data_IF_151794447628
#
_entry.id   IF_151794447628
#
_cell.length_a   1.000
_cell.length_b   1.000
_cell.length_c   1.000
_cell.angle_alpha   90.00
_cell.angle_beta   90.00
_cell.angle_gamma   90.00
#
_symmetry.space_group_name_H-M   'P 1'
#
loop_
_entity.id
_entity.type
_entity.pdbx_description
1 polymer ?
2 non-polymer ?
3 non-polymer ?
4 non-polymer ?
5 water ?
#
# COMPACT_ATOMS: atom_id res chain seq x y z
N UNK A 1 1.36 18.74 -0.21
CA UNK A 1 0.00 18.72 0.27
C UNK A 1 -0.61 17.31 0.25
N UNK A 2 -0.47 16.62 -0.87
CA UNK A 2 -0.97 15.26 -1.00
C UNK A 2 0.04 14.32 -0.36
N UNK A 3 -0.42 13.48 0.55
CA UNK A 3 0.49 12.54 1.22
C UNK A 3 0.64 11.24 0.43
N UNK A 4 1.75 10.52 0.66
CA UNK A 4 1.94 9.33 -0.18
C UNK A 4 1.04 8.16 0.19
N UNK A 5 0.99 7.15 -0.68
CA UNK A 5 0.36 5.89 -0.34
C UNK A 5 1.48 4.86 -0.15
N UNK A 6 1.44 4.16 0.97
CA UNK A 6 2.48 3.18 1.28
C UNK A 6 1.98 1.82 0.83
N UNK A 7 2.67 1.23 -0.14
CA UNK A 7 2.27 -0.09 -0.63
C UNK A 7 3.24 -1.14 -0.04
N UNK A 8 2.72 -2.05 0.80
CA UNK A 8 3.54 -3.00 1.56
C UNK A 8 3.25 -4.38 0.94
N UNK A 9 4.17 -4.87 0.11
CA UNK A 9 3.87 -6.06 -0.69
C UNK A 9 5.14 -6.67 -1.21
N UNK A 10 5.38 -7.94 -0.85
CA UNK A 10 6.64 -8.59 -1.22
C UNK A 10 6.56 -9.19 -2.63
N UNK A 11 5.56 -10.04 -2.84
CA UNK A 11 5.55 -10.87 -4.02
C UNK A 11 5.55 -9.97 -5.26
N UNK A 12 6.60 -10.06 -6.09
CA UNK A 12 6.74 -9.13 -7.22
C UNK A 12 5.63 -9.26 -8.29
N UNK A 13 5.07 -10.45 -8.46
CA UNK A 13 3.95 -10.57 -9.37
C UNK A 13 2.75 -9.83 -8.82
N UNK A 14 2.56 -9.89 -7.51
CA UNK A 14 1.40 -9.19 -6.93
C UNK A 14 1.60 -7.68 -6.93
N UNK A 15 2.84 -7.28 -6.66
CA UNK A 15 3.22 -5.88 -6.77
C UNK A 15 2.90 -5.31 -8.12
N UNK A 16 3.26 -6.04 -9.17
CA UNK A 16 2.90 -5.64 -10.55
C UNK A 16 1.41 -5.40 -10.69
N UNK A 17 0.60 -6.35 -10.24
CA UNK A 17 -0.84 -6.18 -10.44
C UNK A 17 -1.36 -4.95 -9.66
N UNK A 18 -0.88 -4.80 -8.44
CA UNK A 18 -1.35 -3.69 -7.62
C UNK A 18 -0.94 -2.34 -8.24
N UNK A 19 0.34 -2.24 -8.66
CA UNK A 19 0.76 -0.96 -9.30
C UNK A 19 0.01 -0.66 -10.58
N UNK A 20 -0.25 -1.69 -11.38
CA UNK A 20 -1.01 -1.47 -12.62
C UNK A 20 -2.42 -1.00 -12.28
N UNK A 21 -3.03 -1.56 -11.23
CA UNK A 21 -4.41 -1.15 -10.83
C UNK A 21 -4.43 0.32 -10.41
N UNK A 22 -3.39 0.69 -9.68
CA UNK A 22 -3.14 2.05 -9.25
C UNK A 22 -2.93 2.99 -10.43
N UNK A 23 -2.04 2.61 -11.35
CA UNK A 23 -1.82 3.40 -12.57
C UNK A 23 -3.13 3.57 -13.37
N UNK A 24 -3.85 2.46 -13.54
CA UNK A 24 -5.10 2.52 -14.31
C UNK A 24 -6.13 3.43 -13.63
N UNK A 25 -6.15 3.42 -12.30
CA UNK A 25 -7.21 4.15 -11.59
C UNK A 25 -6.99 5.64 -11.64
N UNK A 26 -5.78 6.03 -12.02
CA UNK A 26 -5.35 7.44 -12.03
C UNK A 26 -5.33 8.09 -10.62
N UNK A 27 -5.30 7.26 -9.58
CA UNK A 27 -5.13 7.74 -8.20
C UNK A 27 -3.74 8.32 -8.12
N UNK A 28 -3.59 9.57 -7.70
CA UNK A 28 -2.32 10.27 -7.98
C UNK A 28 -1.41 10.59 -6.79
N UNK A 29 -1.80 10.23 -5.58
CA UNK A 29 -0.86 10.33 -4.46
C UNK A 29 0.41 9.53 -4.81
N UNK A 30 1.56 10.04 -4.43
CA UNK A 30 2.80 9.33 -4.70
C UNK A 30 2.82 7.96 -4.04
N UNK A 31 3.19 6.93 -4.78
CA UNK A 31 3.27 5.59 -4.22
C UNK A 31 4.66 5.40 -3.63
N UNK A 32 4.72 4.71 -2.49
CA UNK A 32 6.03 4.29 -1.97
C UNK A 32 5.89 2.81 -1.69
N UNK A 33 6.82 2.02 -2.24
CA UNK A 33 6.73 0.58 -2.14
C UNK A 33 7.78 0.07 -1.13
N UNK A 34 7.39 -0.77 -0.16
CA UNK A 34 8.34 -1.47 0.69
C UNK A 34 7.98 -2.95 0.60
N UNK A 35 8.96 -3.83 0.79
CA UNK A 35 8.71 -5.23 0.42
C UNK A 35 8.62 -6.20 1.59
N UNK A 36 8.75 -5.71 2.82
CA UNK A 36 8.43 -6.57 3.96
C UNK A 36 8.01 -5.72 5.15
N UNK A 37 7.65 -6.36 6.27
CA UNK A 37 7.04 -5.61 7.36
C UNK A 37 8.09 -4.76 8.10
N UNK A 38 9.35 -5.21 8.11
CA UNK A 38 10.46 -4.45 8.73
C UNK A 38 10.65 -3.12 8.04
N UNK A 39 10.66 -3.15 6.69
CA UNK A 39 10.77 -1.90 5.91
C UNK A 39 9.55 -1.02 6.11
N UNK A 40 8.36 -1.63 6.23
CA UNK A 40 7.16 -0.80 6.41
C UNK A 40 7.26 -0.05 7.71
N UNK A 41 7.70 -0.77 8.75
CA UNK A 41 7.76 -0.13 10.07
C UNK A 41 8.84 0.97 10.06
N UNK A 42 9.97 0.70 9.40
CA UNK A 42 10.98 1.76 9.20
C UNK A 42 10.40 2.99 8.48
N UNK A 43 9.66 2.79 7.39
CA UNK A 43 9.04 3.94 6.71
C UNK A 43 8.16 4.71 7.70
N UNK A 44 7.25 4.00 8.37
CA UNK A 44 6.25 4.67 9.21
C UNK A 44 6.88 5.40 10.40
N UNK A 45 7.96 4.84 10.92
CA UNK A 45 8.63 5.42 12.10
C UNK A 45 9.80 6.34 11.72
N UNK A 46 10.01 6.54 10.41
CA UNK A 46 11.17 7.35 9.91
C UNK A 46 12.53 6.88 10.47
N UNK A 47 12.82 5.59 10.25
CA UNK A 47 14.07 5.00 10.67
C UNK A 47 14.66 4.28 9.48
N UNK A 48 15.88 3.79 9.61
CA UNK A 48 16.43 2.91 8.59
C UNK A 48 16.67 3.68 7.30
N UNK A 49 16.27 3.09 6.18
CA UNK A 49 16.34 3.76 4.88
C UNK A 49 15.54 5.05 4.83
N UNK A 50 14.66 5.27 5.81
CA UNK A 50 13.73 6.39 5.71
C UNK A 50 13.99 7.43 6.78
N UNK A 51 15.17 7.32 7.37
CA UNK A 51 15.56 8.14 8.53
C UNK A 51 15.52 9.63 8.18
N UNK A 52 15.75 9.95 6.91
CA UNK A 52 15.81 11.35 6.52
C UNK A 52 14.52 11.93 5.94
N UNK A 53 13.46 11.12 5.84
CA UNK A 53 12.26 11.60 5.17
C UNK A 53 11.51 12.65 5.99
N UNK A 54 10.72 13.44 5.28
CA UNK A 54 9.90 14.47 5.90
C UNK A 54 8.92 13.83 6.90
N UNK A 55 8.58 14.56 7.96
CA UNK A 55 7.57 14.11 8.91
C UNK A 55 6.21 13.96 8.23
N UNK A 56 5.38 13.03 8.71
CA UNK A 56 4.03 12.90 8.19
C UNK A 56 3.62 11.46 7.88
N UNK A 57 2.37 11.13 8.19
CA UNK A 57 1.81 9.82 7.89
C UNK A 57 1.39 9.73 6.42
N UNK A 58 1.42 8.52 5.85
CA UNK A 58 0.89 8.32 4.48
C UNK A 58 -0.65 8.47 4.53
N UNK A 59 -1.23 8.82 3.40
CA UNK A 59 -2.68 8.94 3.30
C UNK A 59 -3.37 7.60 3.55
N UNK A 60 -2.76 6.53 3.09
CA UNK A 60 -3.31 5.20 3.31
C UNK A 60 -2.19 4.20 3.19
N UNK A 61 -2.39 3.07 3.84
CA UNK A 61 -1.46 1.93 3.72
C UNK A 61 -2.20 0.79 2.97
N UNK A 62 -1.58 0.27 1.90
CA UNK A 62 -2.08 -0.92 1.22
C UNK A 62 -1.19 -2.05 1.75
N UNK A 63 -1.78 -2.91 2.57
CA UNK A 63 -0.97 -3.83 3.38
C UNK A 63 -1.27 -5.27 3.04
N UNK A 64 -0.29 -5.91 2.41
CA UNK A 64 -0.37 -7.35 2.16
C UNK A 64 -0.09 -8.10 3.46
N UNK A 65 -0.95 -9.05 3.78
CA UNK A 65 -0.73 -9.89 4.98
C UNK A 65 0.52 -10.79 4.92
N UNK A 66 0.82 -11.27 3.72
CA UNK A 66 1.94 -12.18 3.46
C UNK A 66 3.31 -11.54 3.45
N UNK A 67 3.93 -11.25 4.57
CA UNK A 67 5.22 -10.58 4.40
C UNK A 67 6.31 -11.36 5.04
N UNK A 68 7.43 -11.49 4.35
CA UNK A 68 8.61 -12.11 4.99
C UNK A 68 9.17 -11.23 6.10
N UNK A 69 9.92 -11.87 7.00
CA UNK A 69 10.65 -11.23 8.09
C UNK A 69 9.74 -10.70 9.19
N UNK A 70 8.84 -9.79 8.87
CA UNK A 70 7.85 -9.28 9.83
C UNK A 70 6.46 -9.34 9.17
N UNK A 71 5.50 -10.05 9.77
CA UNK A 71 4.20 -10.31 9.09
C UNK A 71 3.36 -9.04 9.00
N UNK A 72 2.40 -9.03 8.08
CA UNK A 72 1.53 -7.88 7.96
C UNK A 72 0.66 -7.63 9.17
N UNK A 73 0.23 -8.68 9.85
CA UNK A 73 -0.53 -8.44 11.10
C UNK A 73 0.27 -7.73 12.20
N UNK A 74 1.58 -7.97 12.25
CA UNK A 74 2.40 -7.29 13.27
C UNK A 74 2.48 -5.82 12.89
N UNK A 75 2.59 -5.50 11.60
CA UNK A 75 2.59 -4.07 11.19
C UNK A 75 1.27 -3.40 11.61
N UNK A 76 0.17 -4.10 11.34
CA UNK A 76 -1.18 -3.55 11.62
C UNK A 76 -1.34 -3.33 13.14
N UNK A 77 -0.87 -4.32 13.91
CA UNK A 77 -0.97 -4.24 15.38
C UNK A 77 -0.14 -3.08 15.97
N UNK A 78 1.04 -2.83 15.41
CA UNK A 78 1.90 -1.71 15.89
C UNK A 78 1.33 -0.37 15.41
N UNK A 79 0.80 -0.33 14.19
CA UNK A 79 0.12 0.88 13.73
C UNK A 79 -1.06 1.24 14.67
N UNK A 80 -1.91 0.26 14.97
CA UNK A 80 -3.12 0.61 15.73
C UNK A 80 -2.81 0.86 17.21
N UNK A 81 -1.68 0.33 17.70
CA UNK A 81 -1.25 0.58 19.09
C UNK A 81 -0.58 1.93 19.28
N UNK A 82 -0.16 2.55 18.19
CA UNK A 82 0.61 3.81 18.24
C UNK A 82 -0.32 5.02 18.23
N UNK A 83 -0.14 5.95 19.17
CA UNK A 83 -0.99 7.15 19.13
C UNK A 83 -0.66 7.99 17.89
N UNK A 84 0.55 7.89 17.37
CA UNK A 84 0.93 8.65 16.17
C UNK A 84 0.35 8.04 14.88
N UNK A 85 0.36 6.72 14.80
CA UNK A 85 0.03 6.04 13.56
C UNK A 85 -1.42 5.54 13.49
N UNK A 86 -2.14 5.50 14.60
CA UNK A 86 -3.35 4.64 14.60
C UNK A 86 -4.47 5.20 13.72
N UNK A 87 -4.37 6.47 13.36
CA UNK A 87 -5.38 7.10 12.51
C UNK A 87 -5.21 6.81 11.02
N UNK A 88 -4.13 6.12 10.63
CA UNK A 88 -3.91 5.90 9.21
C UNK A 88 -4.92 4.86 8.66
N UNK A 89 -5.66 5.20 7.59
CA UNK A 89 -6.49 4.17 6.92
C UNK A 89 -5.64 3.02 6.32
N UNK A 90 -6.13 1.79 6.50
CA UNK A 90 -5.48 0.57 5.97
C UNK A 90 -6.44 -0.26 5.08
N UNK A 91 -5.97 -0.61 3.89
CA UNK A 91 -6.63 -1.57 3.02
C UNK A 91 -5.79 -2.83 3.16
N UNK A 92 -6.38 -3.89 3.69
CA UNK A 92 -5.68 -5.17 3.75
C UNK A 92 -5.83 -5.93 2.43
N UNK A 93 -4.70 -6.42 1.89
CA UNK A 93 -4.74 -7.29 0.71
C UNK A 93 -4.68 -8.74 1.21
N UNK A 94 -5.78 -9.48 1.07
CA UNK A 94 -5.86 -10.86 1.61
C UNK A 94 -5.94 -11.94 0.54
N UNK A 95 -5.81 -13.20 0.94
CA UNK A 95 -5.84 -14.31 -0.06
C UNK A 95 -7.23 -14.86 -0.33
N UNK A 96 -8.20 -14.60 0.54
CA UNK A 96 -9.55 -15.12 0.32
C UNK A 96 -10.46 -14.33 1.22
N UNK A 97 -11.75 -14.41 0.95
CA UNK A 97 -12.78 -13.77 1.78
C UNK A 97 -12.74 -14.32 3.23
N UNK A 98 -12.46 -15.61 3.38
CA UNK A 98 -12.26 -16.21 4.71
C UNK A 98 -11.11 -15.55 5.49
N UNK A 99 -10.02 -15.25 4.80
CA UNK A 99 -8.95 -14.53 5.44
C UNK A 99 -9.42 -13.13 5.84
N UNK A 100 -10.12 -12.42 4.97
CA UNK A 100 -10.65 -11.09 5.37
C UNK A 100 -11.52 -11.17 6.64
N UNK A 101 -12.40 -12.16 6.67
CA UNK A 101 -13.29 -12.41 7.82
C UNK A 101 -12.51 -12.66 9.12
N UNK A 102 -11.44 -13.43 9.05
CA UNK A 102 -10.72 -13.71 10.28
C UNK A 102 -9.98 -12.45 10.75
N UNK A 103 -9.47 -11.65 9.81
CA UNK A 103 -8.78 -10.45 10.17
C UNK A 103 -9.76 -9.46 10.83
N UNK A 104 -10.99 -9.46 10.33
CA UNK A 104 -12.00 -8.58 10.95
C UNK A 104 -12.21 -8.98 12.43
N UNK A 105 -12.11 -10.25 12.74
CA UNK A 105 -12.27 -10.73 14.10
C UNK A 105 -11.18 -10.24 15.11
N UNK A 106 -10.09 -9.65 14.61
CA UNK A 106 -9.02 -9.19 15.53
C UNK A 106 -9.36 -7.82 16.12
N UNK A 107 -10.36 -7.20 15.51
CA UNK A 107 -10.81 -5.87 15.88
C UNK A 107 -9.65 -4.89 15.88
N UNK A 108 -8.88 -4.91 14.80
CA UNK A 108 -7.81 -3.94 14.59
C UNK A 108 -8.26 -2.75 13.70
N UNK A 109 -9.58 -2.55 13.60
CA UNK A 109 -10.15 -1.46 12.82
C UNK A 109 -9.54 -1.35 11.43
N UNK A 110 -9.48 -2.48 10.71
CA UNK A 110 -9.12 -2.49 9.30
C UNK A 110 -10.22 -1.80 8.44
N UNK A 111 -9.81 -0.90 7.58
CA UNK A 111 -10.81 -0.05 6.97
C UNK A 111 -11.35 -0.63 5.68
N UNK A 112 -10.58 -1.50 5.02
CA UNK A 112 -11.12 -2.05 3.76
C UNK A 112 -10.30 -3.27 3.42
N UNK A 113 -10.80 -4.08 2.49
CA UNK A 113 -10.18 -5.33 2.04
C UNK A 113 -10.17 -5.48 0.53
N UNK A 114 -9.08 -5.98 0.00
CA UNK A 114 -9.07 -6.45 -1.39
C UNK A 114 -8.60 -7.91 -1.39
N UNK A 115 -9.37 -8.81 -2.01
CA UNK A 115 -8.91 -10.19 -2.16
C UNK A 115 -8.04 -10.28 -3.43
N UNK A 116 -6.81 -10.74 -3.25
CA UNK A 116 -5.90 -10.94 -4.37
C UNK A 116 -6.45 -12.04 -5.29
N UNK A 117 -6.15 -11.96 -6.61
CA UNK A 117 -5.34 -10.92 -7.25
C UNK A 117 -6.07 -9.60 -7.37
N UNK A 118 -5.33 -8.53 -7.12
CA UNK A 118 -5.85 -7.19 -7.19
C UNK A 118 -6.21 -6.84 -8.63
N UNK A 119 -7.46 -6.45 -8.84
CA UNK A 119 -7.86 -5.84 -10.10
C UNK A 119 -8.47 -4.47 -9.86
N UNK A 120 -8.31 -3.62 -10.87
CA UNK A 120 -8.72 -2.23 -10.87
C UNK A 120 -10.09 -1.97 -10.20
N UNK A 121 -11.12 -2.70 -10.63
CA UNK A 121 -12.48 -2.44 -10.14
C UNK A 121 -12.60 -2.66 -8.62
N UNK A 122 -12.07 -3.80 -8.15
CA UNK A 122 -12.16 -4.17 -6.74
C UNK A 122 -11.29 -3.24 -5.93
N UNK A 123 -10.17 -2.82 -6.53
CA UNK A 123 -9.25 -1.90 -5.87
C UNK A 123 -9.90 -0.55 -5.61
N UNK A 124 -10.44 0.08 -6.66
CA UNK A 124 -11.12 1.35 -6.47
C UNK A 124 -12.31 1.22 -5.49
N UNK A 125 -13.02 0.10 -5.53
CA UNK A 125 -14.12 -0.13 -4.58
C UNK A 125 -13.62 -0.14 -3.13
N UNK A 126 -12.45 -0.74 -2.91
CA UNK A 126 -11.86 -0.71 -1.55
C UNK A 126 -11.51 0.71 -1.11
N UNK A 127 -10.92 1.49 -2.03
CA UNK A 127 -10.57 2.86 -1.67
C UNK A 127 -11.86 3.63 -1.35
N UNK A 128 -12.91 3.40 -2.15
CA UNK A 128 -14.20 4.04 -1.87
C UNK A 128 -14.71 3.62 -0.48
N UNK A 129 -14.45 2.36 -0.08
CA UNK A 129 -14.94 1.83 1.20
C UNK A 129 -14.33 2.52 2.40
N UNK A 130 -13.15 3.12 2.22
CA UNK A 130 -12.49 3.85 3.28
C UNK A 130 -13.32 5.05 3.77
N UNK A 131 -14.23 5.52 2.93
CA UNK A 131 -14.94 6.77 3.19
C UNK A 131 -14.03 7.90 3.63
N UNK A 132 -12.90 8.10 2.96
CA UNK A 132 -12.11 9.29 3.23
C UNK A 132 -12.35 10.41 2.18
N UNK A 133 -11.66 11.53 2.35
CA UNK A 133 -11.86 12.69 1.50
C UNK A 133 -11.01 12.50 0.25
N UNK A 134 -11.42 13.16 -0.84
CA UNK A 134 -10.64 13.02 -2.07
C UNK A 134 -10.88 14.26 -2.95
N UNK A 135 -10.08 14.40 -4.00
CA UNK A 135 -10.22 15.60 -4.84
C UNK A 135 -9.87 15.22 -6.27
N UNK A 136 -10.45 15.90 -7.26
CA UNK A 136 -10.04 15.66 -8.62
C UNK A 136 -8.92 16.63 -9.04
N UNK A 137 -8.09 16.15 -9.97
CA UNK A 137 -6.98 16.90 -10.58
C UNK A 137 -7.04 16.80 -12.13
N UNK A 138 -6.73 17.89 -12.81
CA UNK A 138 -6.46 17.77 -14.25
C UNK A 138 -5.12 17.13 -14.59
N UNK A 139 -4.11 17.54 -13.84
CA UNK A 139 -2.73 17.11 -14.08
C UNK A 139 -2.34 16.23 -12.91
N UNK A 140 -1.64 15.11 -13.15
CA UNK A 140 -1.12 14.45 -11.94
C UNK A 140 0.03 15.26 -11.41
N UNK A 141 0.31 15.17 -10.11
CA UNK A 141 1.54 15.82 -9.67
C UNK A 141 2.77 15.14 -10.33
N UNK A 142 3.71 15.92 -10.86
CA UNK A 142 4.88 15.32 -11.54
C UNK A 142 5.73 14.36 -10.67
N UNK A 143 5.93 14.65 -9.38
CA UNK A 143 6.62 13.71 -8.48
C UNK A 143 5.92 12.35 -8.39
N UNK A 144 4.60 12.35 -8.40
CA UNK A 144 3.87 11.09 -8.45
C UNK A 144 4.21 10.29 -9.69
N UNK A 145 4.19 10.95 -10.85
CA UNK A 145 4.42 10.26 -12.11
C UNK A 145 5.81 9.67 -12.14
N UNK A 146 6.78 10.50 -11.75
CA UNK A 146 8.19 10.07 -11.71
C UNK A 146 8.35 8.83 -10.84
N UNK A 147 7.72 8.82 -9.67
CA UNK A 147 7.76 7.67 -8.76
C UNK A 147 7.15 6.40 -9.38
N UNK A 148 5.97 6.49 -9.98
CA UNK A 148 5.39 5.29 -10.59
C UNK A 148 6.37 4.79 -11.66
N UNK A 149 6.87 5.70 -12.49
CA UNK A 149 7.71 5.31 -13.63
C UNK A 149 8.97 4.65 -13.13
N UNK A 150 9.53 5.23 -12.09
CA UNK A 150 10.73 4.68 -11.50
C UNK A 150 10.51 3.25 -10.97
N UNK A 151 9.44 3.03 -10.22
CA UNK A 151 9.13 1.67 -9.78
C UNK A 151 8.84 0.71 -10.93
N UNK A 152 8.03 1.15 -11.92
CA UNK A 152 7.77 0.28 -13.07
C UNK A 152 9.12 -0.20 -13.62
N UNK A 153 10.08 0.70 -13.77
CA UNK A 153 11.40 0.32 -14.32
C UNK A 153 12.17 -0.62 -13.42
N UNK A 154 12.15 -0.37 -12.12
CA UNK A 154 12.90 -1.26 -11.21
C UNK A 154 12.28 -2.63 -11.19
N UNK A 155 10.96 -2.64 -11.20
CA UNK A 155 10.22 -3.88 -11.16
C UNK A 155 10.43 -4.63 -12.47
N UNK A 156 10.43 -3.92 -13.60
CA UNK A 156 10.70 -4.57 -14.90
C UNK A 156 12.07 -5.19 -14.96
N UNK A 157 13.07 -4.45 -14.48
CA UNK A 157 14.44 -4.97 -14.47
C UNK A 157 14.57 -6.19 -13.57
N UNK A 158 13.90 -6.18 -12.43
CA UNK A 158 13.88 -7.31 -11.49
C UNK A 158 13.10 -8.53 -12.03
N UNK A 159 11.95 -8.31 -12.66
CA UNK A 159 11.17 -9.40 -13.24
C UNK A 159 11.66 -9.81 -14.62
N UNK A 160 12.51 -8.96 -15.20
CA UNK A 160 13.08 -9.17 -16.52
C UNK A 160 12.01 -9.25 -17.62
N UNK A 161 10.95 -8.47 -17.43
CA UNK A 161 9.98 -8.25 -18.49
C UNK A 161 9.14 -6.98 -18.21
N UNK A 162 8.47 -6.46 -19.25
CA UNK A 162 7.55 -5.27 -19.14
C UNK A 162 6.22 -5.64 -19.76
N UNK A 163 5.15 -4.92 -19.41
CA UNK A 163 3.87 -5.16 -20.09
C UNK A 163 3.40 -4.06 -20.95
N UNK A 164 3.89 -2.86 -20.70
CA UNK A 164 3.54 -1.77 -21.59
C UNK A 164 4.64 -0.73 -21.65
N UNK A 165 4.39 0.22 -22.55
CA UNK A 165 5.35 1.22 -22.95
C UNK A 165 4.70 2.56 -22.72
N UNK A 166 5.47 3.55 -22.30
CA UNK A 166 4.87 4.87 -22.12
C UNK A 166 5.34 5.83 -23.22
#
# INVERSE_FOLDING_TARGET
>A
MLKPILLVEDDKRDLELTLVALERSKLSNEVIVVRDGAQALDYLNREGDFRAREEGNPAVILLDLKLPKVNGLEVLQQVRSSTQLRSIPVVMLTSSQEESDVVKSYELGVNAYVVKPVEFKQFVAAIADLGIFWAVLNEPPPGSMKAMRRYEAKLAAALEHHHHHH
#
